data_IF_976956411502
#
_entry.id   IF_976956411502
#
_cell.length_a   1.000
_cell.length_b   1.000
_cell.length_c   1.000
_cell.angle_alpha   90.00
_cell.angle_beta   90.00
_cell.angle_gamma   90.00
#
_symmetry.space_group_name_H-M   'P 1'
#
loop_
_entity.id
_entity.type
_entity.pdbx_description
1 polymer ?
#
# COMPACT_ATOMS: atom_id res chain seq x y z
N UNK A 1 10.08 -1.22 55.41
CA UNK A 1 10.95 -1.37 54.23
C UNK A 1 10.33 -2.78 54.30
N UNK A 2 8.76 -2.41 53.35
CA UNK A 2 7.67 -3.34 52.41
C UNK A 2 7.60 -3.17 51.37
N UNK A 3 8.26 -2.91 50.34
CA UNK A 3 8.18 -3.30 48.66
C UNK A 3 9.12 -4.05 48.23
N UNK A 4 8.17 -4.95 47.86
CA UNK A 4 9.14 -6.20 46.94
C UNK A 4 8.33 -7.53 46.17
N UNK A 5 7.24 -7.23 46.87
CA UNK A 5 6.34 -8.16 46.39
C UNK A 5 5.54 -7.88 44.94
N UNK A 6 4.72 -6.88 44.73
CA UNK A 6 4.18 -6.30 43.22
C UNK A 6 4.58 -6.67 42.24
N UNK A 7 5.92 -6.61 42.19
CA UNK A 7 6.58 -6.30 40.55
C UNK A 7 6.95 -7.61 40.09
N UNK A 8 6.97 -8.85 40.79
CA UNK A 8 7.08 -10.24 40.02
C UNK A 8 5.58 -10.80 39.34
N UNK A 9 4.19 -10.68 40.45
CA UNK A 9 3.25 -10.96 39.57
C UNK A 9 2.87 -10.27 38.42
N UNK A 10 3.31 -8.44 38.21
CA UNK A 10 2.89 -7.63 36.80
C UNK A 10 3.70 -8.41 35.55
N UNK A 11 5.07 -8.81 36.12
CA UNK A 11 5.80 -9.06 35.04
C UNK A 11 5.62 -10.93 34.55
N UNK A 12 5.01 -12.19 35.43
CA UNK A 12 4.19 -13.12 34.67
C UNK A 12 3.30 -12.54 34.48
N UNK A 13 2.29 -11.65 34.17
CA UNK A 13 1.40 -11.34 33.73
C UNK A 13 1.41 -11.00 32.12
N UNK A 14 2.41 -9.89 32.21
CA UNK A 14 2.65 -9.50 30.63
C UNK A 14 3.32 -10.50 29.79
N UNK A 15 4.18 -11.21 30.42
CA UNK A 15 4.50 -12.65 29.88
C UNK A 15 3.68 -13.72 29.37
N UNK A 16 2.57 -13.47 30.10
CA UNK A 16 1.64 -14.20 29.80
C UNK A 16 0.39 -13.63 28.50
N UNK A 17 0.48 -12.32 28.52
CA UNK A 17 -0.03 -11.62 27.72
C UNK A 17 0.57 -11.27 26.25
N UNK A 18 1.33 -10.97 26.40
CA UNK A 18 2.53 -11.90 25.12
C UNK A 18 2.64 -13.29 24.84
N UNK A 19 2.69 -14.09 25.45
CA UNK A 19 3.07 -15.25 25.06
C UNK A 19 1.53 -15.81 24.15
N UNK A 20 0.46 -15.31 24.76
CA UNK A 20 -0.99 -15.30 23.79
C UNK A 20 -1.18 -14.67 22.77
N UNK A 21 -0.43 -13.60 22.45
CA UNK A 21 -0.19 -12.61 21.03
C UNK A 21 0.24 -13.44 20.26
N UNK A 22 1.47 -13.57 20.98
CA UNK A 22 2.40 -14.89 19.89
C UNK A 22 1.52 -15.76 19.15
N UNK A 23 0.85 -16.57 20.01
CA UNK A 23 0.33 -17.49 19.83
C UNK A 23 -1.28 -17.26 18.57
N UNK A 24 -1.72 -15.98 19.11
CA UNK A 24 -2.84 -15.53 18.32
C UNK A 24 -2.03 -15.14 16.73
N UNK A 25 -1.40 -14.63 16.32
CA UNK A 25 -0.35 -14.65 14.78
C UNK A 25 0.42 -15.87 14.67
N UNK A 26 0.81 -16.54 15.49
CA UNK A 26 0.78 -18.25 15.00
C UNK A 26 -0.24 -18.78 14.18
N UNK A 27 -1.37 -19.00 14.56
CA UNK A 27 -2.60 -19.11 14.53
C UNK A 27 -3.05 -18.14 13.30
N UNK A 28 -2.92 -16.83 12.79
CA UNK A 28 -3.56 -16.05 11.56
C UNK A 28 -2.50 -16.45 10.75
N UNK A 29 -1.20 -16.83 11.05
CA UNK A 29 -0.06 -17.02 10.04
C UNK A 29 -0.70 -18.19 9.60
N UNK A 30 -1.28 -19.37 9.90
CA UNK A 30 -1.59 -20.79 9.64
C UNK A 30 -2.86 -20.09 9.02
N UNK A 31 -4.17 -20.00 9.17
CA UNK A 31 -4.76 -19.30 8.72
C UNK A 31 -5.19 -18.92 7.31
N UNK A 32 -4.05 -18.05 7.23
CA UNK A 32 -3.34 -17.24 5.98
C UNK A 32 -3.18 -18.18 4.91
N UNK A 33 -2.53 -19.14 5.47
CA UNK A 33 -2.04 -19.97 4.18
C UNK A 33 -2.91 -21.02 3.94
N UNK A 34 -3.75 -21.25 4.73
CA UNK A 34 -4.69 -22.51 4.58
C UNK A 34 -5.53 -21.60 3.66
N UNK A 35 -5.91 -20.23 3.42
CA UNK A 35 -6.94 -19.61 2.52
C UNK A 35 -6.08 -19.46 1.61
N UNK A 36 -5.08 -19.41 1.55
CA UNK A 36 -4.05 -18.87 0.33
C UNK A 36 -3.86 -20.21 -0.47
N UNK A 37 -3.96 -21.51 0.47
CA UNK A 37 -3.90 -23.08 -0.09
C UNK A 37 -4.30 -23.35 -0.87
N UNK A 38 -5.92 -22.98 0.04
CA UNK A 38 -7.62 -24.45 -0.27
C UNK A 38 -8.33 -23.26 -0.98
N UNK A 39 -8.50 -22.12 -1.24
CA UNK A 39 -9.51 -21.04 -1.85
C UNK A 39 -9.67 -20.93 -2.70
N UNK A 40 -10.60 -21.27 -3.43
CA UNK A 40 -11.10 -21.81 -4.74
C UNK A 40 -11.35 -20.60 -5.89
N UNK A 41 -12.15 -19.25 -5.52
CA UNK A 41 -12.53 -18.46 -5.77
C UNK A 41 -11.77 -17.19 -4.54
N UNK A 42 -10.04 -17.31 -4.46
CA UNK A 42 -9.51 -16.33 -3.40
C UNK A 42 -9.91 -14.36 -4.16
N UNK A 43 -9.20 -14.53 -5.43
CA UNK A 43 -9.67 -13.43 -6.07
C UNK A 43 -11.11 -12.32 -5.70
N UNK A 44 -12.35 -13.28 -5.71
CA UNK A 44 -13.18 -13.09 -5.92
C UNK A 44 -13.88 -12.77 -3.95
N UNK A 45 -13.12 -13.53 -3.43
CA UNK A 45 -13.35 -13.37 -2.07
C UNK A 45 -12.83 -12.59 -1.47
N UNK A 46 -11.61 -12.05 -1.96
CA UNK A 46 -11.12 -10.75 -1.86
C UNK A 46 -11.69 -9.08 -2.21
N UNK A 47 -11.91 -9.21 -3.72
CA UNK A 47 -12.53 -8.16 -4.20
C UNK A 47 -13.70 -7.65 -3.12
N UNK A 48 -14.78 -8.75 -3.02
CA UNK A 48 -15.75 -8.84 -1.94
C UNK A 48 -15.26 -8.27 -0.79
N UNK A 49 -14.18 -8.80 0.13
CA UNK A 49 -13.71 -7.90 1.19
C UNK A 49 -13.16 -6.79 1.47
N UNK A 50 -12.48 -6.22 0.11
CA UNK A 50 -12.09 -4.88 -0.22
C UNK A 50 -13.46 -4.11 -0.34
N UNK A 51 -14.52 -4.54 -0.45
CA UNK A 51 -15.60 -3.61 -0.91
C UNK A 51 -16.41 -3.84 0.52
N UNK A 52 -16.41 -4.34 1.57
CA UNK A 52 -16.68 -5.00 2.74
C UNK A 52 -16.65 -3.85 3.64
N UNK A 53 -17.09 -4.36 5.15
CA UNK A 53 -16.54 -3.33 6.39
C UNK A 53 -14.84 -3.31 6.79
N UNK A 54 -14.93 -2.67 7.72
CA UNK A 54 -13.90 -2.04 8.29
C UNK A 54 -12.67 -3.38 8.25
N UNK A 55 -13.31 -4.01 8.88
CA UNK A 55 -12.49 -4.92 9.30
C UNK A 55 -12.02 -6.08 8.24
N UNK A 56 -13.26 -6.41 7.27
CA UNK A 56 -12.60 -7.21 5.73
C UNK A 56 -11.57 -6.20 5.37
N UNK A 57 -12.00 -5.31 5.20
CA UNK A 57 -10.95 -3.96 4.29
C UNK A 57 -9.22 -4.49 4.91
N UNK A 58 -9.49 -4.17 6.38
CA UNK A 58 -8.27 -4.49 7.13
C UNK A 58 -7.41 -5.96 6.64
N UNK A 59 -8.33 -7.03 7.15
CA UNK A 59 -7.84 -8.23 6.60
C UNK A 59 -7.34 -8.74 5.43
N UNK A 60 -7.97 -8.07 4.71
CA UNK A 60 -7.65 -8.63 2.95
C UNK A 60 -6.54 -7.51 2.35
N UNK A 61 -6.27 -5.76 3.05
CA UNK A 61 -5.00 -5.74 2.56
C UNK A 61 -3.64 -6.39 2.86
N UNK A 62 -3.55 -6.40 4.41
CA UNK A 62 -2.96 -7.04 5.26
C UNK A 62 -2.57 -8.55 4.80
N UNK A 63 -3.67 -9.30 3.94
CA UNK A 63 -3.34 -10.53 3.46
C UNK A 63 -2.65 -10.58 1.98
N UNK A 64 -3.16 -9.09 1.11
CA UNK A 64 -2.63 -8.85 0.25
C UNK A 64 -0.93 -8.44 0.12
N UNK A 65 -0.63 -7.96 1.04
CA UNK A 65 0.48 -7.55 1.99
C UNK A 65 1.73 -8.88 1.45
N UNK A 66 0.69 -9.68 2.45
CA UNK A 66 1.79 -10.60 2.96
C UNK A 66 1.88 -12.19 1.17
N UNK A 67 0.67 -12.02 0.64
CA UNK A 67 0.42 -13.13 -0.14
C UNK A 67 0.15 -12.10 -1.73
N UNK A 68 1.14 -11.40 -2.36
CA UNK A 68 0.60 -10.87 -3.28
C UNK A 68 0.14 -11.18 -4.86
N UNK A 69 0.22 -12.72 -4.88
CA UNK A 69 -0.11 -13.24 -6.07
C UNK A 69 -1.83 -12.62 -6.48
N UNK A 70 -2.59 -12.03 -5.85
CA UNK A 70 -3.95 -12.34 -6.44
C UNK A 70 -3.44 -10.24 -6.83
N UNK A 71 -3.12 -9.43 -5.77
CA UNK A 71 -2.75 -8.27 -6.67
C UNK A 71 -3.00 -7.73 -7.87
N UNK A 72 -2.44 -7.96 -8.85
CA UNK A 72 -2.55 -7.63 -10.44
C UNK A 72 -3.92 -7.71 -10.61
N UNK A 73 -4.69 -8.66 -10.56
CA UNK A 73 -6.57 -8.83 -10.65
C UNK A 73 -7.17 -7.82 -9.62
N UNK A 74 -6.55 -7.20 -8.47
CA UNK A 74 -7.39 -6.26 -7.82
C UNK A 74 -6.91 -4.83 -8.26
N UNK A 75 -6.19 -4.84 -8.92
CA UNK A 75 -5.24 -3.31 -9.01
C UNK A 75 -6.38 -2.42 -8.88
N UNK A 76 -7.47 -2.39 -9.64
CA UNK A 76 -8.62 -1.36 -9.74
C UNK A 76 -8.46 -0.73 -8.20
N UNK A 77 -9.46 -1.62 -7.32
CA UNK A 77 -9.61 -1.84 -5.99
C UNK A 77 -8.43 -1.34 -5.31
N UNK A 78 -7.49 -1.97 -5.46
CA UNK A 78 -6.26 -1.48 -4.26
C UNK A 78 -5.85 -0.19 -4.62
N UNK A 79 -5.81 0.79 -6.15
CA UNK A 79 -5.60 1.81 -6.11
C UNK A 79 -6.58 2.77 -5.34
N UNK A 80 -7.84 2.68 -5.92
CA UNK A 80 -8.70 3.27 -5.23
C UNK A 80 -8.66 3.57 -3.14
N UNK A 81 -7.84 2.25 -2.80
CA UNK A 81 -7.61 2.39 -1.29
C UNK A 81 -5.70 3.25 -1.22
N UNK A 82 -5.28 3.10 -2.24
CA UNK A 82 -4.15 3.29 -2.07
C UNK A 82 -4.08 5.36 -2.25
N UNK A 83 -5.22 5.94 -2.74
CA UNK A 83 -5.52 6.79 -3.02
C UNK A 83 -6.53 7.41 -1.35
N UNK A 84 -6.93 6.74 -0.85
CA UNK A 84 -7.57 6.63 0.57
C UNK A 84 -6.78 7.45 1.45
N UNK A 85 -7.67 8.43 2.87
CA UNK A 85 -6.74 8.26 3.67
C UNK A 85 -6.82 7.18 4.42
N UNK A 86 -7.78 6.24 4.95
CA UNK A 86 -7.59 5.42 5.75
C UNK A 86 -7.01 4.39 5.53
N UNK A 87 -6.55 3.73 4.01
CA UNK A 87 -6.30 2.71 3.86
C UNK A 87 -4.41 3.04 3.20
N UNK A 88 -4.45 4.10 2.77
CA UNK A 88 -3.41 4.18 1.69
C UNK A 88 -2.49 3.04 2.08
N UNK A 89 -1.81 3.46 3.46
CA UNK A 89 -0.33 2.94 4.05
C UNK A 89 -0.59 1.31 3.18
N UNK A 90 -1.19 0.59 3.83
CA UNK A 90 -1.47 -0.55 3.60
C UNK A 90 -1.86 -1.33 2.26
N UNK A 91 -2.34 -0.65 1.03
CA UNK A 91 -3.06 -0.79 0.08
C UNK A 91 -1.19 -0.38 -0.85
N UNK A 92 -0.64 0.17 -0.69
CA UNK A 92 0.28 0.96 -1.42
C UNK A 92 1.52 -0.39 -1.16
N UNK A 93 1.88 -0.77 0.19
CA UNK A 93 2.88 -1.63 0.48
C UNK A 93 2.23 -2.90 -0.16
N UNK A 94 1.08 -3.44 -0.24
CA UNK A 94 0.34 -4.61 -0.95
C UNK A 94 0.76 -4.54 -2.08
N UNK A 95 0.68 -3.46 -3.35
CA UNK A 95 0.95 -3.10 -4.04
C UNK A 95 2.49 -3.05 -4.47
N UNK A 96 2.95 -2.65 -3.76
CA UNK A 96 4.98 -2.43 -4.22
C UNK A 96 5.12 -4.29 -3.67
N UNK A 97 4.44 -4.98 -3.19
CA UNK A 97 5.10 -6.34 -2.55
C UNK A 97 4.33 -7.01 -3.85
N UNK A 98 4.33 -6.47 -5.02
CA UNK A 98 3.50 -7.49 -6.06
C UNK A 98 4.49 -7.94 -7.29
N UNK A 99 4.43 -8.50 -8.13
CA UNK A 99 5.18 -9.11 -9.43
C UNK A 99 4.77 -8.00 -10.05
N UNK A 100 6.55 -7.03 -10.01
CA UNK A 100 6.85 -5.74 -10.93
C UNK A 100 6.53 -5.59 -12.84
N UNK A 101 6.36 -6.88 -12.59
CA UNK A 101 6.34 -7.37 -14.34
C UNK A 101 4.62 -6.93 -14.68
N UNK A 102 4.03 -7.83 -14.34
CA UNK A 102 2.62 -7.64 -13.92
C UNK A 102 2.09 -6.82 -13.74
N UNK A 103 2.46 -5.82 -12.80
CA UNK A 103 1.57 -5.32 -12.16
C UNK A 103 1.72 -3.47 -12.64
N UNK A 104 3.14 -2.98 -12.77
CA UNK A 104 3.69 -1.61 -12.80
C UNK A 104 2.39 -1.61 -14.29
N UNK A 105 2.24 -2.40 -15.85
CA UNK A 105 1.69 -2.28 -16.72
C UNK A 105 0.62 -1.29 -16.70
N UNK A 106 -0.29 -2.28 -15.88
CA UNK A 106 -1.87 -2.10 -15.29
C UNK A 106 -2.13 -0.49 -14.48
N UNK A 107 -0.72 -0.54 -13.51
CA UNK A 107 -0.94 0.30 -12.74
C UNK A 107 -0.47 1.67 -13.61
N UNK A 108 0.21 1.81 -14.60
CA UNK A 108 0.31 2.77 -15.28
C UNK A 108 -0.82 3.47 -16.05
N UNK A 109 -1.34 1.91 -16.19
CA UNK A 109 -3.06 2.54 -17.09
C UNK A 109 -4.27 3.15 -16.49
N UNK A 110 -4.07 3.04 -15.25
CA UNK A 110 -4.69 2.56 -14.06
C UNK A 110 -4.79 4.61 -13.72
N UNK A 111 -3.28 4.91 -13.40
CA UNK A 111 -2.69 6.43 -13.18
C UNK A 111 -3.20 7.23 -14.36
N UNK A 112 -2.42 6.77 -15.34
CA UNK A 112 -3.19 7.95 -16.51
C UNK A 112 -4.70 8.02 -16.92
N UNK A 113 -5.15 6.82 -16.76
CA UNK A 113 -6.65 7.51 -16.91
C UNK A 113 -7.19 8.30 -15.87
N UNK A 114 -6.71 7.81 -14.08
CA UNK A 114 -6.88 8.79 -13.07
C UNK A 114 -6.55 10.43 -13.05
N UNK A 115 -5.50 10.48 -13.43
CA UNK A 115 -4.42 11.87 -13.62
C UNK A 115 -5.85 13.08 -14.46
N UNK A 116 -6.58 12.75 -15.66
CA UNK A 116 -7.04 13.26 -16.09
C UNK A 116 -8.36 14.08 -15.52
N UNK A 117 -8.30 13.66 -14.62
CA UNK A 117 -9.48 14.05 -13.43
C UNK A 117 -9.24 14.08 -11.87
N UNK A 118 -8.55 14.10 -11.37
CA UNK A 118 -7.85 13.63 -10.11
C UNK A 118 -7.23 15.18 -9.52
N UNK A 119 -7.71 15.55 -8.32
CA UNK A 119 -7.58 16.53 -7.64
C UNK A 119 -5.82 16.76 -7.17
N UNK A 120 -5.63 17.97 -6.19
CA UNK A 120 -4.41 18.18 -6.05
C UNK A 120 -4.21 17.32 -4.74
N UNK A 121 -5.00 16.67 -3.86
CA UNK A 121 -4.62 15.30 -2.77
C UNK A 121 -4.45 14.53 -3.79
N UNK A 122 -5.30 13.68 -4.56
CA UNK A 122 -5.58 12.38 -5.32
C UNK A 122 -3.82 13.04 -6.03
N UNK A 123 -3.55 14.09 -6.93
CA UNK A 123 -2.00 13.89 -7.19
C UNK A 123 -0.85 13.26 -6.22
N UNK A 124 -0.94 13.99 -5.23
CA UNK A 124 -0.33 14.04 -4.16
C UNK A 124 -0.19 12.55 -3.72
N UNK A 125 -1.40 11.75 -3.42
CA UNK A 125 -1.50 10.25 -3.02
C UNK A 125 -1.05 9.62 -4.01
N UNK A 126 -1.49 9.92 -5.55
CA UNK A 126 -0.71 8.98 -6.43
C UNK A 126 0.64 8.51 -6.48
N UNK A 127 1.18 10.06 -6.21
CA UNK A 127 2.90 10.34 -6.18
C UNK A 127 3.62 9.54 -5.34
N UNK A 128 2.70 9.60 -3.92
CA UNK A 128 3.22 8.30 -2.97
C UNK A 128 3.18 7.13 -3.11
N UNK A 129 2.13 6.69 -4.17
CA UNK A 129 1.97 5.53 -4.74
C UNK A 129 3.37 4.93 -5.38
N UNK A 130 3.35 5.59 -6.26
CA UNK A 130 4.35 5.66 -7.41
C UNK A 130 5.79 5.37 -7.24
N UNK A 131 6.14 6.20 -6.23
CA UNK A 131 7.47 6.29 -5.25
C UNK A 131 7.03 5.14 -4.05
N UNK A 132 6.14 4.36 -3.40
CA UNK A 132 6.17 3.31 -2.81
C UNK A 132 6.78 2.26 -3.49
N UNK A 133 6.05 2.14 -5.11
CA UNK A 133 6.10 1.14 -5.88
C UNK A 133 7.74 1.36 -7.17
N UNK A 134 8.49 2.39 -6.50
CA UNK A 134 9.38 2.59 -7.53
C UNK A 134 8.82 2.30 -9.26
N UNK A 135 8.20 3.37 -9.72
CA UNK A 135 7.98 3.39 -10.45
C UNK A 135 7.96 4.54 -10.83
N UNK A 136 9.60 4.96 -11.22
CA UNK A 136 9.84 6.49 -11.66
C UNK A 136 9.88 6.73 -12.89
N UNK A 137 9.49 6.05 -13.85
CA UNK A 137 8.90 7.03 -15.13
C UNK A 137 7.34 7.54 -15.34
N UNK A 138 6.59 6.55 -14.28
CA UNK A 138 5.35 7.30 -13.95
C UNK A 138 5.28 8.13 -13.49
N UNK A 139 6.16 8.13 -12.09
CA UNK A 139 5.92 9.07 -11.13
C UNK A 139 6.55 10.81 -12.30
N UNK A 140 7.37 10.66 -13.06
CA UNK A 140 8.05 11.99 -13.68
C UNK A 140 7.19 12.28 -14.67
N UNK A 141 6.11 11.26 -15.33
CA UNK A 141 4.86 11.49 -16.32
C UNK A 141 4.18 12.26 -15.19
N UNK A 142 3.12 11.97 -14.14
CA UNK A 142 2.77 12.49 -12.98
C UNK A 142 3.42 14.12 -12.44
N UNK A 143 4.28 14.28 -12.00
CA UNK A 143 5.33 15.39 -11.85
C UNK A 143 5.03 16.74 -13.46
N UNK A 144 5.06 15.94 -14.87
CA UNK A 144 5.24 17.04 -15.41
C UNK A 144 3.55 17.03 -15.90
N UNK A 145 2.48 16.32 -15.51
CA UNK A 145 0.90 16.55 -15.78
C UNK A 145 0.52 17.84 -14.62
N UNK A 146 1.22 17.52 -13.41
CA UNK A 146 1.02 18.29 -12.33
C UNK A 146 1.24 19.77 -12.67
N UNK A 147 2.94 20.04 -13.27
CA UNK A 147 2.90 21.00 -13.89
C UNK A 147 2.28 22.15 -14.79
N UNK A 148 2.05 21.37 -15.56
CA UNK A 148 0.94 21.59 -17.35
C UNK A 148 -0.47 21.57 -16.93
N UNK A 149 -0.86 21.55 -15.62
CA UNK A 149 -2.59 21.34 -15.03
C UNK A 149 -2.94 22.80 -15.74
N UNK A 150 -4.12 23.29 -16.25
CA UNK A 150 -4.63 24.03 -16.20
C UNK A 150 -5.48 24.50 -14.73
N UNK A 151 -5.67 23.47 -13.49
CA UNK A 151 -6.13 23.99 -12.12
C UNK A 151 -5.28 24.09 -11.31
N UNK A 152 -5.17 25.21 -11.03
CA UNK A 152 -3.57 26.21 -10.21
C UNK A 152 -3.78 25.44 -8.95
N UNK A 153 -4.73 24.67 -8.35
CA UNK A 153 -4.32 24.00 -7.31
C UNK A 153 -3.91 22.60 -7.46
N UNK A 154 -3.83 21.50 -8.56
CA UNK A 154 -2.82 20.58 -8.92
C UNK A 154 -1.72 21.64 -9.28
N UNK A 155 -1.45 22.31 -10.13
CA UNK A 155 -0.04 23.20 -10.18
C UNK A 155 0.61 23.63 -9.60
N UNK A 156 -0.33 23.74 -8.20
CA UNK A 156 0.29 24.61 -6.97
C UNK A 156 1.46 23.22 -6.00
N UNK A 157 0.68 22.02 -6.38
CA UNK A 157 1.74 21.00 -5.96
C UNK A 157 2.53 20.29 -6.13
N UNK A 158 3.02 21.09 -7.63
CA UNK A 158 4.60 20.34 -8.72
C UNK A 158 5.04 20.48 -7.56
N UNK A 159 5.74 22.15 -7.74
CA UNK A 159 7.25 22.08 -7.05
C UNK A 159 7.12 21.36 -5.78
N UNK A 160 6.26 21.08 -4.64
CA UNK A 160 6.74 19.92 -3.50
C UNK A 160 6.76 18.62 -3.98
N UNK A 161 6.10 18.25 -4.52
CA UNK A 161 6.61 16.70 -5.19
C UNK A 161 7.72 16.44 -6.10
N UNK A 162 8.38 17.68 -6.75
CA UNK A 162 9.22 17.74 -7.91
C UNK A 162 10.76 17.72 -6.51
N UNK A 163 10.37 18.49 -5.00
CA UNK A 163 11.62 18.92 -4.44
C UNK A 163 11.86 17.44 -4.33
N UNK A 164 10.43 16.88 -3.84
CA UNK A 164 10.73 15.60 -3.04
C UNK A 164 11.31 14.15 -3.74
N UNK A 165 10.66 14.36 -4.65
CA UNK A 165 10.59 13.08 -6.01
C UNK A 165 11.88 13.27 -6.98
N UNK A 166 11.80 14.72 -7.46
CA UNK A 166 12.66 14.76 -8.66
C UNK A 166 13.90 13.89 -8.65
N UNK A 167 14.71 14.02 -7.49
CA UNK A 167 16.07 13.62 -7.52
C UNK A 167 15.86 12.06 -7.38
N UNK A 168 15.12 11.46 -7.02
CA UNK A 168 14.74 10.20 -7.13
C UNK A 168 14.72 9.43 -8.74
N UNK A 169 13.35 10.19 -9.46
CA UNK A 169 13.91 10.10 -11.25
C UNK A 169 14.71 10.01 -11.87
N UNK A 170 15.78 11.33 -11.65
CA UNK A 170 16.71 11.86 -12.32
C UNK A 170 18.21 10.61 -12.06
N UNK A 171 17.98 9.90 -10.70
CA UNK A 171 19.16 8.86 -10.26
C UNK A 171 18.49 7.78 -11.76
N UNK A 172 16.93 7.79 -11.97
CA UNK A 172 17.00 6.10 -12.24
C UNK A 172 17.10 6.39 -13.94
N UNK A 173 16.77 7.87 -14.68
CA UNK A 173 17.39 7.82 -15.99
C UNK A 173 19.28 7.84 -16.14
N UNK A 174 19.94 8.00 -15.26
CA UNK A 174 21.04 8.07 -15.33
C UNK A 174 21.76 6.30 -15.66
N UNK A 175 21.12 5.69 -14.65
CA UNK A 175 21.26 4.18 -14.55
C UNK A 175 20.83 3.58 -15.98
N UNK A 176 19.72 3.61 -16.44
CA UNK A 176 19.21 3.06 -17.98
C UNK A 176 20.14 3.62 -19.16
N UNK A 177 21.20 4.31 -18.77
CA UNK A 177 21.59 5.11 -19.85
C UNK A 177 23.45 4.55 -19.70
N UNK A 178 23.80 3.89 -19.07
CA UNK A 178 25.12 3.21 -18.15
C UNK A 178 25.29 1.85 -18.64
#
# INVERSE_FOLDING_TARGET
MAADGDDVTDEVDDRQLWAALVAAEQECARRRSEFYRHAWSRTEILSKALAGGVWDQAVALEFLDSVPHDVPALLHDLVEHAVSQRWAGLARRAIAGADRQRTRPVLRRIVSERLRRADDNEYRRLAELLAEVEDWPMLQVLLQSAADSTDLRVRAVSPDLAQRYGPLCADTERRAIS
#
